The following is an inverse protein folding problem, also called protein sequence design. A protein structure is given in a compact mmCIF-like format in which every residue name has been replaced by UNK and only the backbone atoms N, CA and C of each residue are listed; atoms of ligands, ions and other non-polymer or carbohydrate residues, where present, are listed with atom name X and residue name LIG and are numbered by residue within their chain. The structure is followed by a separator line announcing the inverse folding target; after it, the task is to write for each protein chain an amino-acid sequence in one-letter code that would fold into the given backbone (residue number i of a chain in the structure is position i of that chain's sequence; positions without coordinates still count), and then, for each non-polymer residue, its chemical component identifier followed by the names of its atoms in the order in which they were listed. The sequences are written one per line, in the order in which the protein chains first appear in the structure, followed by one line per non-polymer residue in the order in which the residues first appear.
data_IF_058323649810
#
_entry.id   IF_058323649810
#
_cell.length_a   1.000
_cell.length_b   1.000
_cell.length_c   1.000
_cell.angle_alpha   90.00
_cell.angle_beta   90.00
_cell.angle_gamma   90.00
#
_symmetry.space_group_name_H-M   'P 1'
#
loop_
_entity.id
_entity.type
_entity.pdbx_description
1 polymer ?
#
# COMPACT_ATOMS: atom_id res chain seq x y z
N UNK A 1 -37.41 32.99 -56.83
CA UNK A 1 -36.41 31.89 -56.78
C UNK A 1 -35.06 32.31 -55.66
N UNK A 2 -35.45 31.67 -54.26
CA UNK A 2 -34.37 31.86 -53.49
C UNK A 2 -33.52 30.70 -53.12
N UNK A 3 -32.47 30.48 -52.90
CA UNK A 3 -31.80 29.50 -53.08
C UNK A 3 -31.18 28.99 -51.23
N UNK A 4 -32.20 28.08 -50.67
CA UNK A 4 -31.10 27.71 -49.14
C UNK A 4 -29.93 26.94 -49.59
N UNK A 5 -29.18 28.02 -48.84
CA UNK A 5 -27.78 27.16 -48.57
C UNK A 5 -27.79 26.25 -47.34
N UNK A 6 -27.51 24.63 -47.68
CA UNK A 6 -27.48 24.01 -45.99
C UNK A 6 -25.83 23.79 -46.10
N UNK A 7 -25.65 24.16 -44.75
CA UNK A 7 -24.37 23.80 -44.00
C UNK A 7 -24.71 22.53 -43.75
N UNK A 8 -23.91 21.51 -43.88
CA UNK A 8 -23.57 19.93 -43.49
C UNK A 8 -22.32 20.11 -42.21
N UNK A 9 -22.86 20.12 -41.11
CA UNK A 9 -22.18 19.81 -40.28
C UNK A 9 -21.19 18.39 -40.36
N UNK A 10 -20.08 18.27 -40.22
CA UNK A 10 -19.31 17.22 -40.35
C UNK A 10 -18.99 16.87 -38.62
N UNK A 11 -19.70 16.16 -38.44
CA UNK A 11 -19.41 15.60 -36.60
C UNK A 11 -18.10 14.88 -36.81
N UNK A 12 -16.30 15.14 -36.74
CA UNK A 12 -15.36 14.32 -37.00
C UNK A 12 -15.55 13.72 -35.37
N UNK A 13 -16.06 12.24 -35.08
CA UNK A 13 -15.76 11.41 -34.31
C UNK A 13 -14.57 10.99 -34.40
N UNK A 14 -13.60 11.79 -33.03
CA UNK A 14 -12.04 11.58 -32.90
C UNK A 14 -12.32 10.82 -32.36
N UNK A 15 -11.70 9.45 -32.69
CA UNK A 15 -11.35 8.02 -32.05
C UNK A 15 -10.52 8.43 -31.06
N UNK A 16 -10.59 9.00 -29.40
CA UNK A 16 -9.45 8.77 -28.53
C UNK A 16 -9.06 7.73 -28.73
N UNK A 17 -7.79 6.47 -29.19
CA UNK A 17 -7.40 5.57 -28.86
C UNK A 17 -6.53 6.13 -27.38
N UNK A 18 -7.50 5.80 -26.23
CA UNK A 18 -6.37 5.58 -24.80
C UNK A 18 -5.75 4.06 -24.68
N UNK A 19 -4.00 4.41 -24.99
CA UNK A 19 -2.86 3.65 -24.92
C UNK A 19 -3.81 3.05 -23.60
N UNK A 20 -3.83 1.46 -23.48
CA UNK A 20 -3.86 0.69 -22.88
C UNK A 20 -2.24 0.27 -22.45
N UNK A 21 -1.74 0.65 -21.17
CA UNK A 21 -0.54 0.30 -20.69
C UNK A 21 -0.81 -0.69 -20.01
N UNK A 22 -0.22 -2.05 -21.30
CA UNK A 22 -0.57 -3.18 -20.37
C UNK A 22 0.58 -3.40 -19.65
N UNK A 23 0.50 -3.32 -18.12
CA UNK A 23 1.70 -3.96 -17.73
C UNK A 23 1.80 -5.48 -17.45
N UNK A 24 3.50 -5.71 -18.05
CA UNK A 24 2.99 -7.51 -18.13
C UNK A 24 3.46 -8.06 -16.45
N UNK A 25 2.61 -8.89 -16.52
CA UNK A 25 2.19 -9.94 -15.42
C UNK A 25 3.97 -10.85 -15.29
N UNK A 26 4.72 -9.83 -14.45
CA UNK A 26 5.95 -10.74 -13.82
C UNK A 26 5.69 -11.91 -13.25
N UNK A 27 6.50 -13.14 -14.23
CA UNK A 27 6.16 -14.13 -13.76
C UNK A 27 7.66 -14.73 -12.99
N UNK A 28 7.90 -15.42 -11.75
CA UNK A 28 8.51 -15.61 -11.36
C UNK A 28 8.90 -17.47 -11.75
N UNK A 29 9.96 -18.50 -11.70
CA UNK A 29 10.19 -19.76 -11.87
C UNK A 29 10.84 -20.41 -10.65
N UNK A 30 10.06 -20.92 -9.83
CA UNK A 30 10.51 -21.63 -8.70
C UNK A 30 11.85 -22.86 -8.77
N UNK A 31 12.66 -21.77 -7.96
CA UNK A 31 14.50 -23.24 -8.14
C UNK A 31 14.43 -23.57 -6.93
N UNK A 32 15.34 -24.37 -7.09
CA UNK A 32 15.25 -25.95 -5.55
C UNK A 32 15.83 -24.62 -4.27
N UNK A 33 15.01 -24.83 -3.15
CA UNK A 33 15.01 -24.13 -2.24
C UNK A 33 14.42 -22.89 -1.83
N UNK A 34 13.44 -22.49 -2.75
CA UNK A 34 12.42 -21.48 -3.19
C UNK A 34 11.34 -21.93 -1.81
N UNK A 35 10.77 -20.49 -0.94
CA UNK A 35 9.43 -20.33 -0.37
C UNK A 35 9.06 -19.32 -0.75
N UNK A 36 7.37 -19.97 -1.62
CA UNK A 36 6.86 -18.29 -1.08
C UNK A 36 7.30 -17.42 -0.60
N UNK A 37 7.87 -17.41 0.65
CA UNK A 37 8.03 -16.07 1.34
C UNK A 37 9.18 -15.74 0.88
N UNK A 38 9.94 -16.59 0.32
CA UNK A 38 11.58 -15.95 0.13
C UNK A 38 11.43 -15.13 -1.30
N UNK A 39 10.34 -15.99 -1.92
CA UNK A 39 9.71 -15.05 -3.20
C UNK A 39 9.18 -13.77 -3.32
N UNK A 40 8.41 -13.78 -2.12
CA UNK A 40 7.64 -12.20 -1.45
C UNK A 40 8.56 -11.11 -1.12
N UNK A 41 10.19 -11.35 -0.59
CA UNK A 41 10.94 -10.96 0.30
C UNK A 41 11.68 -10.02 -1.45
N UNK A 42 12.10 -11.29 -2.01
CA UNK A 42 12.72 -10.73 -3.40
C UNK A 42 12.35 -9.78 -4.24
N UNK A 43 10.52 -9.95 -4.28
CA UNK A 43 9.82 -8.79 -4.73
C UNK A 43 9.37 -7.72 -4.32
N UNK A 44 9.69 -7.69 -3.26
CA UNK A 44 9.12 -6.53 -1.76
C UNK A 44 7.67 -6.68 -1.54
N UNK A 45 6.97 -7.85 -1.97
CA UNK A 45 5.90 -8.09 -2.26
C UNK A 45 5.45 -8.75 -0.21
N UNK A 46 3.89 -8.52 0.02
CA UNK A 46 3.37 -9.66 0.62
C UNK A 46 2.92 -11.26 0.25
N UNK A 47 3.64 -12.26 1.67
CA UNK A 47 3.09 -13.33 0.73
C UNK A 47 1.52 -13.13 0.62
N UNK A 48 1.35 -12.44 1.70
CA UNK A 48 -1.20 -12.68 1.37
C UNK A 48 -1.02 -12.20 -0.28
N UNK A 49 -0.44 -11.40 -0.49
CA UNK A 49 -0.66 -11.00 -2.34
C UNK A 49 -0.05 -11.98 -3.01
N UNK A 50 0.77 -12.39 -2.76
CA UNK A 50 1.81 -13.54 -3.62
C UNK A 50 0.49 -14.75 -3.67
N UNK A 51 -0.17 -15.38 -2.64
CA UNK A 51 -1.19 -16.50 -2.19
C UNK A 51 -2.31 -15.94 -3.49
N UNK A 52 -2.60 -14.93 -2.79
CA UNK A 52 -4.48 -14.44 -3.63
C UNK A 52 -3.91 -14.28 -4.93
N UNK A 53 -2.71 -13.98 -5.88
CA UNK A 53 -2.42 -13.75 -6.78
C UNK A 53 -1.88 -15.68 -7.62
N UNK A 54 -1.72 -16.40 -6.92
CA UNK A 54 -1.52 -17.38 -7.19
C UNK A 54 -2.76 -18.55 -6.74
N UNK A 55 -4.07 -18.38 -7.26
CA UNK A 55 -5.29 -19.50 -6.74
C UNK A 55 -4.85 -21.49 -6.91
N UNK A 56 -3.65 -21.16 -7.83
CA UNK A 56 -3.28 -22.73 -8.64
C UNK A 56 -2.57 -23.36 -7.54
N UNK A 57 -1.73 -22.73 -6.17
CA UNK A 57 -1.13 -23.26 -5.07
C UNK A 57 -1.93 -24.19 -3.78
N UNK A 58 -3.05 -25.03 -4.36
CA UNK A 58 -3.43 -25.58 -3.21
C UNK A 58 -3.34 -25.61 -1.62
N UNK A 59 -1.78 -25.62 -1.50
CA UNK A 59 -1.44 -25.43 -0.36
C UNK A 59 0.07 -24.41 -0.37
N UNK A 60 0.18 -23.40 0.02
CA UNK A 60 1.02 -22.10 0.24
C UNK A 60 2.26 -22.92 0.24
N UNK A 61 2.13 -23.39 1.13
CA UNK A 61 3.82 -23.80 2.17
C UNK A 61 4.07 -24.84 1.22
N UNK A 62 3.80 -25.11 -0.06
CA UNK A 62 4.25 -26.34 -1.22
C UNK A 62 4.56 -25.89 -2.40
N UNK A 63 5.55 -25.60 -2.99
CA UNK A 63 5.73 -25.17 -4.27
C UNK A 63 7.22 -26.20 -4.32
N UNK A 64 7.22 -26.50 -6.16
CA UNK A 64 8.07 -27.16 -6.56
C UNK A 64 9.03 -26.81 -7.78
N UNK A 65 10.33 -26.67 -7.94
CA UNK A 65 11.04 -26.48 -8.94
C UNK A 65 10.14 -26.76 -10.42
N UNK A 66 10.26 -24.97 -11.02
CA UNK A 66 10.10 -25.10 -12.52
C UNK A 66 8.03 -24.36 -12.22
N UNK A 67 7.69 -24.32 -11.13
CA UNK A 67 6.35 -23.93 -11.07
C UNK A 67 6.20 -22.58 -11.65
N UNK A 68 5.65 -21.75 -12.00
CA UNK A 68 4.98 -20.70 -12.08
C UNK A 68 4.78 -19.63 -11.17
N UNK A 69 4.89 -18.71 -10.45
CA UNK A 69 4.31 -18.05 -9.46
C UNK A 69 4.33 -16.46 -10.34
N UNK A 70 2.97 -16.00 -9.97
CA UNK A 70 2.14 -15.08 -10.46
C UNK A 70 2.94 -14.00 -9.22
N UNK A 71 3.47 -12.88 -9.95
CA UNK A 71 4.38 -11.87 -8.85
C UNK A 71 2.99 -10.95 -8.82
N UNK A 72 2.43 -10.67 -7.88
CA UNK A 72 1.26 -9.31 -8.00
C UNK A 72 1.81 -7.71 -8.36
N UNK A 73 1.33 -7.16 -9.17
CA UNK A 73 1.29 -5.91 -9.76
C UNK A 73 1.23 -4.94 -8.15
N UNK A 74 1.89 -4.46 -7.48
CA UNK A 74 1.27 -3.61 -6.70
C UNK A 74 2.18 -2.15 -6.76
N UNK A 75 2.38 -1.93 -7.63
CA UNK A 75 3.04 -0.61 -8.79
C UNK A 75 1.87 0.49 -8.09
N UNK A 76 0.71 0.48 -8.24
CA UNK A 76 -0.10 1.21 -8.11
C UNK A 76 -0.43 1.65 -6.81
N UNK A 77 -0.50 0.92 -5.72
CA UNK A 77 -0.49 0.56 -4.60
C UNK A 77 0.93 1.15 -3.84
N UNK A 78 1.95 0.98 -4.32
CA UNK A 78 3.19 1.04 -3.73
C UNK A 78 3.39 2.60 -4.07
N UNK A 79 2.62 2.98 -5.18
CA UNK A 79 2.94 4.92 -5.87
C UNK A 79 2.18 5.10 -4.66
N UNK A 80 0.97 4.77 -4.02
CA UNK A 80 0.27 5.59 -3.22
C UNK A 80 0.78 5.87 -1.91
N UNK A 81 1.06 4.58 -1.45
CA UNK A 81 2.09 4.30 -0.24
C UNK A 81 3.26 5.32 0.08
N UNK A 82 4.23 5.33 -1.14
CA UNK A 82 5.22 6.22 -1.30
C UNK A 82 4.81 7.90 -1.50
N UNK A 83 3.73 7.89 -2.10
CA UNK A 83 3.01 9.38 -1.61
C UNK A 83 2.60 10.21 -0.31
N UNK A 84 1.95 8.99 0.15
CA UNK A 84 1.59 9.29 1.76
C UNK A 84 3.28 9.54 2.52
N UNK A 85 4.18 8.63 2.12
CA UNK A 85 5.03 9.31 2.98
C UNK A 85 6.22 10.24 2.55
N UNK A 86 6.28 11.05 1.22
CA UNK A 86 6.65 11.99 0.89
C UNK A 86 5.88 13.09 1.44
N UNK A 87 4.79 12.83 1.80
CA UNK A 87 3.65 14.05 2.34
C UNK A 87 3.86 14.10 3.52
N UNK A 88 4.07 13.16 4.66
CA UNK A 88 4.25 13.17 5.67
C UNK A 88 5.71 13.91 5.90
N UNK A 89 6.63 13.63 5.01
CA UNK A 89 8.22 14.13 5.52
C UNK A 89 8.21 15.56 5.02
N UNK A 90 7.26 16.05 4.04
CA UNK A 90 7.03 17.85 3.83
C UNK A 90 6.52 18.30 5.03
N UNK A 91 5.26 17.52 5.93
CA UNK A 91 4.98 18.15 7.34
C UNK A 91 6.06 17.81 8.18
N UNK A 92 6.96 17.11 8.14
CA UNK A 92 8.09 16.97 9.49
C UNK A 92 8.91 18.15 8.48
N UNK A 93 9.61 18.11 7.80
CA UNK A 93 10.34 19.38 6.99
C UNK A 93 9.76 20.91 7.42
N UNK A 94 8.36 21.27 7.50
CA UNK A 94 7.77 22.31 7.65
C UNK A 94 8.09 22.68 9.17
N UNK A 95 8.18 21.72 10.06
CA UNK A 95 8.66 21.62 11.65
C UNK A 95 10.14 21.86 12.12
N UNK A 96 10.38 21.22 10.83
CA UNK A 96 12.40 21.38 11.18
C UNK A 96 12.85 20.04 11.67
N UNK A 97 12.06 19.35 11.25
CA UNK A 97 12.25 17.73 11.55
C UNK A 97 13.02 16.94 10.35
N UNK A 98 14.34 16.03 10.91
CA UNK A 98 14.61 14.83 9.30
C UNK A 98 13.35 14.37 8.92
N UNK A 99 14.10 13.84 7.82
CA UNK A 99 12.68 12.96 6.95
C UNK A 99 12.99 11.43 7.62
N UNK A 100 12.14 11.02 7.76
CA UNK A 100 12.04 9.45 7.79
C UNK A 100 12.45 8.71 6.46
N UNK A 101 13.20 7.66 7.08
CA UNK A 101 13.38 6.87 5.68
C UNK A 101 12.40 5.74 6.03
N UNK A 102 11.91 5.48 4.67
CA UNK A 102 11.42 4.72 4.11
C UNK A 102 11.54 3.10 4.27
N UNK A 103 11.38 2.32 4.86
CA UNK A 103 11.48 0.71 5.21
C UNK A 103 10.40 0.00 4.38
N UNK A 104 10.71 -0.90 3.41
CA UNK A 104 9.50 -1.69 2.89
C UNK A 104 8.96 -2.63 3.15
N UNK A 105 9.81 -3.50 4.60
CA UNK A 105 8.89 -4.56 5.54
C UNK A 105 8.41 -3.79 6.56
N UNK A 106 8.47 -2.82 7.18
CA UNK A 106 7.07 -2.38 7.51
C UNK A 106 5.98 -1.53 6.94
N UNK A 107 6.46 -0.73 5.66
CA UNK A 107 5.08 -0.65 4.67
C UNK A 107 4.30 -1.90 4.29
N UNK A 108 4.75 -3.38 4.19
CA UNK A 108 4.20 -4.38 4.37
C UNK A 108 3.72 -4.91 5.60
N UNK A 109 4.10 -4.47 6.77
CA UNK A 109 3.03 -4.93 7.82
C UNK A 109 1.94 -3.65 8.09
N UNK A 110 2.40 -2.67 7.78
CA UNK A 110 1.12 -1.92 7.68
C UNK A 110 0.40 -2.23 6.30
N UNK A 111 0.62 -2.34 5.27
CA UNK A 111 -0.42 -2.77 4.39
C UNK A 111 -1.62 -3.99 4.33
N UNK A 112 -0.89 -4.89 5.41
CA UNK A 112 -1.17 -6.23 6.24
C UNK A 112 -2.12 -5.81 7.43
N UNK A 113 -1.97 -4.96 7.93
CA UNK A 113 -3.06 -4.35 8.92
C UNK A 113 -3.96 -3.05 8.56
N UNK A 114 -3.74 -2.86 7.32
CA UNK A 114 -4.86 -1.78 6.14
C UNK A 114 -6.00 -3.35 5.83
N UNK A 115 -5.24 -3.95 4.93
CA UNK A 115 -5.79 -4.93 4.31
C UNK A 115 -6.94 -5.25 5.59
N UNK A 116 -6.36 -6.01 6.85
CA UNK A 116 -7.16 -7.02 7.50
C UNK A 116 -8.79 -5.80 8.24
N UNK A 117 -8.48 -5.06 8.91
CA UNK A 117 -9.13 -3.82 8.93
C UNK A 117 -10.65 -3.95 7.76
N UNK A 118 -9.97 -3.71 6.48
CA UNK A 118 -11.17 -3.94 4.70
C UNK A 118 -11.40 -5.44 4.97
N UNK A 119 -10.74 -6.49 5.46
CA UNK A 119 -11.66 -7.65 5.04
C UNK A 119 -12.55 -8.11 6.29
N UNK A 120 -11.99 -7.85 7.27
CA UNK A 120 -12.71 -8.04 8.54
C UNK A 120 -13.38 -7.12 9.25
N UNK A 121 -13.42 -6.23 8.57
CA UNK A 121 -14.68 -4.83 8.75
C UNK A 121 -14.70 -4.39 9.69
N UNK A 122 -13.57 -3.87 10.22
CA UNK A 122 -13.46 -2.90 12.01
C UNK A 122 -12.49 -2.02 11.55
N UNK A 123 -12.28 -1.42 12.61
CA UNK A 123 -10.97 0.01 12.68
C UNK A 123 -10.74 0.28 13.88
N UNK A 124 -9.64 -0.61 14.23
CA UNK A 124 -8.65 -0.61 15.79
C UNK A 124 -7.47 -0.88 15.39
N UNK A 125 -6.52 0.00 16.47
CA UNK A 125 -5.42 -0.60 16.47
C UNK A 125 -5.05 -1.69 16.98
N UNK A 126 -5.79 -2.03 17.51
CA UNK A 126 -6.11 -3.52 17.87
C UNK A 126 -6.43 -4.94 16.89
N UNK A 127 -5.41 -5.14 15.90
CA UNK A 127 -5.77 -6.47 14.77
C UNK A 127 -6.57 -7.77 15.67
N UNK A 128 -7.77 -8.41 15.26
CA UNK A 128 -8.50 -9.77 15.54
C UNK A 128 -7.50 -10.74 15.23
N UNK A 129 -7.03 -10.20 14.26
CA UNK A 129 -5.45 -11.71 13.65
C UNK A 129 -4.43 -11.52 14.19
N UNK A 130 -3.81 -10.40 14.37
CA UNK A 130 -2.67 -10.00 14.95
C UNK A 130 -1.82 -9.47 16.11
N UNK A 131 -2.96 -8.99 16.52
CA UNK A 131 -3.02 -8.42 17.81
C UNK A 131 -3.12 -7.00 17.63
N UNK A 132 -1.97 -6.44 18.83
CA UNK A 132 -1.80 -4.84 18.86
C UNK A 132 -0.72 -4.54 17.69
N UNK A 133 -0.44 -3.13 16.98
CA UNK A 133 0.44 -2.93 15.78
C UNK A 133 2.01 -3.40 16.46
N UNK A 134 2.23 -3.26 17.97
CA UNK A 134 3.57 -3.64 18.18
C UNK A 134 3.71 -5.81 18.07
N UNK A 135 2.59 -6.10 18.46
CA UNK A 135 2.86 -7.50 18.15
C UNK A 135 3.16 -8.31 16.62
N UNK A 136 2.59 -7.27 16.39
CA UNK A 136 2.29 -7.25 14.87
C UNK A 136 3.77 -7.64 13.65
N UNK A 137 4.24 -5.81 14.58
CA UNK A 137 5.57 -5.72 14.11
C UNK A 137 6.72 -6.80 14.43
N UNK A 138 6.79 -7.48 16.15
CA UNK A 138 7.54 -8.27 16.36
C UNK A 138 7.25 -9.41 15.69
N UNK A 139 5.99 -9.89 15.41
CA UNK A 139 5.70 -11.74 14.62
C UNK A 139 6.34 -11.37 13.79
N UNK A 140 6.48 -9.80 12.54
CA UNK A 140 6.75 -9.89 11.38
C UNK A 140 8.18 -9.93 11.28
N UNK A 141 8.71 -10.14 12.09
CA UNK A 141 10.27 -9.85 12.64
C UNK A 141 11.24 -8.38 12.62
N UNK A 142 10.52 -7.48 12.59
CA UNK A 142 10.72 -5.68 12.97
C UNK A 142 11.32 -5.66 14.05
N UNK A 143 12.02 -5.29 14.46
CA UNK A 143 13.18 -4.88 15.12
C UNK A 143 12.82 -3.08 15.62
N UNK A 144 12.87 -2.92 16.39
CA UNK A 144 12.59 -1.55 17.19
C UNK A 144 13.02 -1.27 18.48
N UNK A 145 13.32 0.02 18.64
CA UNK A 145 13.76 0.31 20.17
C UNK A 145 12.30 1.51 20.36
N UNK A 146 11.08 2.12 19.66
CA UNK A 146 9.90 2.67 19.94
C UNK A 146 9.35 2.69 18.87
N UNK A 147 7.79 2.75 18.60
CA UNK A 147 7.58 2.62 17.79
C UNK A 147 5.94 3.36 17.83
N UNK A 148 5.28 3.73 16.74
CA UNK A 148 3.74 4.06 16.88
C UNK A 148 2.79 4.00 15.75
N UNK A 149 1.82 4.40 15.81
CA UNK A 149 0.76 3.91 14.95
C UNK A 149 -0.26 5.10 14.33
N UNK A 150 -0.44 5.29 13.03
CA UNK A 150 -1.67 6.59 13.12
C UNK A 150 -2.46 5.25 12.21
N UNK A 151 -3.63 5.28 12.23
CA UNK A 151 -4.59 4.45 10.93
C UNK A 151 -5.98 5.92 10.53
N UNK A 152 -6.27 5.07 9.43
CA UNK A 152 -7.44 6.38 8.73
C UNK A 152 -8.55 5.41 7.85
N UNK A 153 -9.24 5.79 7.48
CA UNK A 153 -10.38 5.38 6.86
C UNK A 153 -11.26 6.67 6.10
N UNK A 154 -11.69 6.13 4.98
CA UNK A 154 -12.79 6.95 3.66
C UNK A 154 -12.11 8.19 3.35
N UNK A 155 -10.19 8.41 3.82
CA UNK A 155 -9.46 9.45 2.87
C UNK A 155 -9.82 8.77 1.45
N UNK A 156 -9.88 9.68 0.56
CA UNK A 156 -9.53 9.09 -1.21
C UNK A 156 -8.22 9.56 -1.65
N UNK A 157 -7.09 10.00 -0.86
CA UNK A 157 -6.72 10.53 -1.26
C UNK A 157 -5.06 10.63 -0.68
N UNK A 158 -3.80 10.67 -0.77
CA UNK A 158 -2.65 10.67 -0.03
C UNK A 158 -2.65 11.86 0.97
N UNK A 159 -2.67 12.53 -0.24
CA UNK A 159 -2.61 14.10 0.50
C UNK A 159 -4.16 14.19 1.33
N UNK A 160 -5.84 13.32 1.55
CA UNK A 160 -6.28 13.78 2.44
C UNK A 160 -6.38 13.16 3.91
N UNK A 161 -5.78 12.14 3.72
CA UNK A 161 -5.29 11.38 4.54
C UNK A 161 -4.27 12.12 5.61
N UNK A 162 -3.02 12.56 5.04
CA UNK A 162 -2.39 13.11 5.85
C UNK A 162 -2.42 14.73 6.39
N UNK A 163 -3.54 14.86 5.66
CA UNK A 163 -4.20 16.68 6.18
C UNK A 163 -5.12 15.74 7.26
N UNK A 164 -5.86 14.67 7.37
CA UNK A 164 -6.67 14.54 8.39
C UNK A 164 -5.73 13.85 9.39
N UNK A 165 -4.42 13.31 9.65
CA UNK A 165 -3.94 12.94 10.56
C UNK A 165 -2.93 14.59 10.88
N UNK A 166 -2.66 15.15 10.87
CA UNK A 166 -2.40 16.37 10.57
C UNK A 166 -3.20 17.20 11.23
N UNK A 167 -4.44 17.39 11.47
CA UNK A 167 -5.66 17.98 11.94
C UNK A 167 -5.87 16.88 13.64
N UNK A 168 -5.24 15.86 13.51
CA UNK A 168 -5.67 15.32 15.20
C UNK A 168 -4.61 15.34 15.65
N UNK A 169 -4.28 15.74 16.90
CA UNK A 169 -3.23 15.85 18.06
C UNK A 169 -2.66 15.18 18.20
N UNK A 170 -3.40 13.70 18.56
CA UNK A 170 -3.11 12.52 18.56
C UNK A 170 -1.99 11.70 17.30
N UNK A 171 -2.72 11.84 16.22
CA UNK A 171 -1.96 11.58 15.16
C UNK A 171 -0.63 12.06 14.71
N UNK A 172 -0.77 13.79 14.66
CA UNK A 172 0.35 14.42 14.39
C UNK A 172 1.29 14.42 15.35
N UNK A 173 1.13 13.63 16.87
CA UNK A 173 2.64 13.69 17.77
C UNK A 173 3.29 12.73 16.73
N UNK A 174 2.85 11.71 16.44
CA UNK A 174 3.76 10.26 15.93
C UNK A 174 4.51 11.11 14.99
N UNK A 175 3.53 11.94 14.18
CA UNK A 175 4.19 12.08 12.26
C UNK A 175 5.82 13.37 12.63
N UNK A 176 5.22 14.01 13.93
CA UNK A 176 6.25 15.02 14.37
C UNK A 176 7.02 14.89 15.27
N UNK A 177 7.43 13.44 15.82
CA UNK A 177 8.04 12.62 16.59
C UNK A 177 9.71 12.83 16.52
N UNK A 178 10.43 13.43 17.04
CA UNK A 178 11.57 13.45 16.84
C UNK A 178 12.81 12.35 16.95
N UNK A 179 11.73 11.37 17.40
CA UNK A 179 12.45 9.51 17.78
C UNK A 179 12.42 9.04 16.71
N UNK A 180 11.35 9.33 16.21
CA UNK A 180 11.02 7.95 14.67
C UNK A 180 12.22 8.29 13.62
N UNK A 181 12.65 7.53 13.47
CA UNK A 181 13.91 7.14 12.11
C UNK A 181 13.13 6.83 10.90
N UNK A 182 12.33 5.74 11.09
CA UNK A 182 11.76 5.39 9.78
C UNK A 182 10.73 5.01 9.82
N UNK A 183 9.44 4.99 8.89
CA UNK A 183 8.41 4.44 8.56
C UNK A 183 7.79 3.66 7.66
N UNK A 184 6.77 3.14 7.45
CA UNK A 184 6.25 2.32 7.22
C UNK A 184 4.43 2.60 6.40
N UNK A 185 4.15 2.64 5.42
CA UNK A 185 2.67 2.88 5.03
C UNK A 185 1.81 2.03 4.22
N UNK A 186 0.67 1.56 5.02
CA UNK A 186 -0.07 -0.01 4.08
C UNK A 186 -1.52 1.23 3.59
N UNK A 187 -1.68 0.37 2.30
CA UNK A 187 -2.86 0.81 1.84
C UNK A 187 -3.51 -0.17 1.61
N UNK A 188 -5.10 -0.25 1.58
CA UNK A 188 -6.17 -1.00 1.26
C UNK A 188 -7.51 -0.57 0.28
N UNK A 189 -7.93 -0.94 -0.68
CA UNK A 189 -9.01 -0.35 -1.53
C UNK A 189 -10.03 -1.31 -1.10
N UNK A 190 -10.97 -1.22 -1.07
CA UNK A 190 -12.43 -1.84 -0.96
C UNK A 190 -13.02 -1.63 0.98
N UNK A 191 -14.11 -2.82 1.09
CA UNK A 191 -14.98 -2.73 2.46
C UNK A 191 -15.57 -1.58 2.66
N UNK A 192 -15.97 -2.13 3.69
CA UNK A 192 -17.10 -1.33 4.22
C UNK A 192 -17.38 0.68 4.20
N UNK A 193 -15.88 1.04 4.63
CA UNK A 193 -14.51 2.48 4.59
C UNK A 193 -14.19 2.82 3.54
N UNK A 194 -14.23 1.73 1.97
CA UNK A 194 -13.69 2.13 1.17
C UNK A 194 -12.25 2.43 0.75
N UNK A 195 -11.75 3.05 1.48
CA UNK A 195 -10.22 3.06 1.74
C UNK A 195 -9.64 2.82 3.23
N UNK A 196 -8.48 2.07 3.42
CA UNK A 196 -8.00 2.03 4.69
C UNK A 196 -6.46 2.03 4.00
N UNK A 197 -6.07 3.07 5.64
CA UNK A 197 -4.54 3.78 5.68
C UNK A 197 -3.96 3.65 6.90
N UNK A 198 -2.90 3.44 6.74
CA UNK A 198 -1.84 2.86 8.03
C UNK A 198 -0.43 3.41 7.69
N UNK A 199 -0.22 3.92 8.94
CA UNK A 199 0.99 4.79 8.95
C UNK A 199 1.68 3.73 10.18
N UNK A 200 3.33 3.12 10.13
CA UNK A 200 3.74 2.61 11.61
C UNK A 200 5.23 3.22 11.04
N UNK A 201 5.37 3.93 12.57
CA UNK A 201 6.36 4.70 12.62
C UNK A 201 8.05 3.85 13.74
N UNK A 202 8.96 3.94 13.43
CA UNK A 202 10.31 3.11 14.22
C UNK A 202 11.46 3.97 14.72
N UNK A 203 11.71 3.58 15.27
CA UNK A 203 13.55 3.88 15.90
C UNK A 203 14.04 2.54 16.06
N UNK A 204 15.28 2.70 15.14
CA UNK A 204 16.41 1.57 15.46
C UNK A 204 17.88 1.84 16.23
#
# INVERSE_FOLDING_TARGET
MKKSFWLSFLFLLSLFCIPSVSFAQQIYIVQPGDSLWKIAVRYQVGITEIIQANPQFKNPNLIYPGQKVNIPDLGGVKSIESQVIQLTNQERAKNGLKPLKADWELSRVARYKAMDMRDKNYFSHTSPTYGSPFDMMKNFGITYRSAAENIAAGQTTAASVVQAWMNSSGHRANILSSQSTYIGVGYAKGGSQRYYWVQMFISK
#
